data_IF_650226272466
#
_entry.id   IF_650226272466
#
_cell.length_a   1.000
_cell.length_b   1.000
_cell.length_c   1.000
_cell.angle_alpha   90.00
_cell.angle_beta   90.00
_cell.angle_gamma   90.00
#
_symmetry.space_group_name_H-M   'P 1'
#
loop_
_entity.id
_entity.type
_entity.pdbx_description
1 polymer ?
#
# COMPACT_ATOMS: atom_id res chain seq x y z
N UNK A 1 1.35 10.29 11.27
CA UNK A 1 0.81 11.92 11.92
C UNK A 1 -0.01 11.84 12.97
N UNK A 2 -1.29 11.29 13.02
CA UNK A 2 -2.63 11.63 14.15
C UNK A 2 -1.97 11.03 15.50
N UNK A 3 -1.18 9.57 15.17
CA UNK A 3 -1.63 8.78 16.85
C UNK A 3 0.21 9.57 17.55
N UNK A 4 1.58 10.21 16.71
CA UNK A 4 2.07 10.80 17.48
C UNK A 4 1.56 12.35 18.10
N UNK A 5 0.59 12.93 17.60
CA UNK A 5 -0.16 14.18 18.13
C UNK A 5 -0.80 13.72 19.59
N UNK A 6 -1.31 12.76 19.47
CA UNK A 6 -2.05 11.57 20.84
C UNK A 6 -0.96 11.81 21.76
N UNK A 7 -0.27 11.21 21.48
CA UNK A 7 0.90 10.81 22.73
C UNK A 7 1.65 12.16 23.39
N UNK A 8 2.21 13.27 22.52
CA UNK A 8 2.71 14.31 22.72
C UNK A 8 1.28 15.25 23.66
N UNK A 9 -0.09 15.20 23.10
CA UNK A 9 -1.13 15.45 24.26
C UNK A 9 -1.15 15.28 25.32
N UNK A 10 -0.94 13.95 25.45
CA UNK A 10 -1.25 13.01 27.09
C UNK A 10 -0.03 13.27 27.62
N UNK A 11 1.19 13.72 27.27
CA UNK A 11 2.64 13.68 27.50
C UNK A 11 3.01 12.10 28.05
N UNK A 12 2.73 11.67 27.35
CA UNK A 12 3.10 10.19 26.95
C UNK A 12 4.86 10.02 26.13
N UNK A 13 5.74 9.64 27.17
CA UNK A 13 7.15 9.73 26.31
C UNK A 13 7.20 8.53 24.97
N UNK A 14 7.56 8.67 24.05
CA UNK A 14 7.77 8.06 22.77
C UNK A 14 9.16 8.51 21.87
N UNK A 15 9.57 7.34 21.45
CA UNK A 15 10.41 7.21 20.26
C UNK A 15 9.80 6.83 19.11
N UNK A 16 9.91 7.79 17.68
CA UNK A 16 9.54 7.73 17.21
C UNK A 16 10.26 6.60 15.80
N UNK A 17 10.08 5.93 14.89
CA UNK A 17 11.50 5.09 14.20
C UNK A 17 10.71 5.29 12.75
N UNK A 18 11.73 5.66 12.07
CA UNK A 18 11.40 6.28 10.80
C UNK A 18 12.69 6.03 9.54
N UNK A 19 12.80 6.01 8.56
CA UNK A 19 13.54 5.35 7.77
C UNK A 19 14.47 6.39 7.26
N UNK A 20 15.14 6.72 7.31
CA UNK A 20 16.59 7.49 6.90
C UNK A 20 16.21 8.69 6.09
N UNK A 21 15.75 8.32 4.84
CA UNK A 21 14.93 9.89 4.07
C UNK A 21 14.40 10.16 4.90
N UNK A 22 13.61 10.08 5.84
CA UNK A 22 12.38 10.71 6.17
C UNK A 22 12.18 11.18 7.68
N UNK A 23 14.01 10.79 8.14
CA UNK A 23 13.94 11.33 9.07
C UNK A 23 14.28 13.10 9.78
N UNK A 24 14.73 14.05 8.29
CA UNK A 24 14.61 15.09 8.14
C UNK A 24 13.14 16.21 8.01
N UNK A 25 12.50 15.18 7.52
CA UNK A 25 11.21 15.49 7.49
C UNK A 25 10.50 15.55 8.31
N UNK A 26 10.49 14.34 9.40
CA UNK A 26 10.02 14.30 10.63
C UNK A 26 10.18 15.27 11.31
N UNK A 27 11.31 15.37 11.76
CA UNK A 27 12.55 16.58 12.52
C UNK A 27 11.32 18.20 12.31
N UNK A 28 11.08 18.15 11.00
CA UNK A 28 10.71 19.64 9.95
C UNK A 28 9.46 19.94 10.62
N UNK A 29 8.28 18.26 10.53
CA UNK A 29 7.53 18.64 10.49
C UNK A 29 7.00 18.68 12.22
N UNK A 30 7.91 18.12 13.52
CA UNK A 30 7.59 18.09 14.48
C UNK A 30 8.20 19.33 15.21
N UNK A 31 9.61 20.53 14.44
CA UNK A 31 9.68 21.97 14.81
C UNK A 31 9.01 22.73 14.57
N UNK A 32 7.45 22.34 13.07
CA UNK A 32 6.61 23.15 12.98
C UNK A 32 5.23 22.94 14.19
N UNK A 33 5.65 21.97 14.93
CA UNK A 33 4.09 22.12 15.08
C UNK A 33 4.37 22.02 16.68
N UNK A 34 5.20 21.37 17.11
CA UNK A 34 5.50 21.67 19.04
C UNK A 34 6.77 22.34 19.24
N UNK A 35 7.21 23.40 19.70
CA UNK A 35 7.86 23.77 20.54
C UNK A 35 9.08 23.13 21.31
N UNK A 36 10.37 23.78 20.82
CA UNK A 36 11.00 22.63 21.96
C UNK A 36 11.29 22.29 23.48
N UNK A 37 10.11 23.58 24.19
CA UNK A 37 9.89 22.88 25.12
C UNK A 37 9.28 21.73 25.34
N UNK A 38 7.97 21.63 24.78
CA UNK A 38 7.28 20.19 24.65
C UNK A 38 7.90 19.24 24.22
N UNK A 39 9.02 19.46 23.58
CA UNK A 39 9.95 17.78 22.70
C UNK A 39 10.86 17.42 23.71
N UNK A 40 11.16 18.18 24.68
CA UNK A 40 12.19 18.54 25.50
C UNK A 40 11.31 17.47 26.77
N UNK A 41 10.12 18.23 27.40
CA UNK A 41 9.29 17.30 27.91
C UNK A 41 8.77 15.85 27.72
N UNK A 42 8.37 15.97 26.58
CA UNK A 42 7.93 14.46 26.02
C UNK A 42 8.98 13.13 25.70
N UNK A 43 10.19 13.96 25.83
CA UNK A 43 11.34 12.84 25.20
C UNK A 43 11.98 12.53 24.27
N UNK A 44 10.64 13.35 23.08
CA UNK A 44 10.86 13.03 21.78
C UNK A 44 12.18 12.72 21.04
N UNK A 45 12.25 11.43 20.54
CA UNK A 45 13.80 11.28 19.91
C UNK A 45 13.48 10.47 18.59
N UNK A 46 13.92 10.22 17.49
CA UNK A 46 13.94 10.01 16.28
C UNK A 46 15.29 8.78 15.84
N UNK A 47 14.62 7.32 16.12
CA UNK A 47 15.91 6.46 15.42
C UNK A 47 15.58 5.98 13.91
N UNK A 48 16.74 6.25 13.23
CA UNK A 48 16.65 5.94 11.85
C UNK A 48 16.73 4.24 11.68
N UNK A 49 15.85 3.78 11.43
CA UNK A 49 15.16 2.28 11.02
C UNK A 49 16.33 1.51 10.28
N UNK A 50 17.41 2.31 9.80
CA UNK A 50 18.34 2.06 8.46
C UNK A 50 19.82 2.14 9.08
N UNK A 51 19.66 2.02 10.39
CA UNK A 51 20.93 2.43 11.11
C UNK A 51 21.39 0.90 11.88
N UNK A 52 22.42 0.44 11.57
CA UNK A 52 22.72 -1.16 12.18
C UNK A 52 22.91 -0.75 13.40
N UNK A 53 22.75 -0.17 14.32
CA UNK A 53 22.26 0.49 15.80
C UNK A 53 21.20 0.87 16.68
N UNK A 54 20.49 1.15 15.26
CA UNK A 54 19.06 1.42 15.39
C UNK A 54 18.30 0.13 16.62
N UNK A 55 18.55 -1.59 16.87
CA UNK A 55 17.97 -2.46 17.37
C UNK A 55 18.66 -1.77 19.28
N UNK A 56 19.55 -1.36 19.39
CA UNK A 56 20.50 -1.17 20.65
C UNK A 56 19.92 0.21 21.13
N UNK A 57 19.46 0.82 20.18
CA UNK A 57 18.97 2.04 20.93
C UNK A 57 17.57 2.22 21.28
N UNK A 58 16.73 1.56 20.15
CA UNK A 58 15.93 0.78 21.01
C UNK A 58 15.36 0.19 21.74
N UNK A 59 16.66 -0.71 22.30
CA UNK A 59 16.63 -1.51 23.39
C UNK A 59 17.03 -0.12 24.97
N UNK A 60 17.60 0.44 24.37
CA UNK A 60 17.85 1.53 25.44
C UNK A 60 17.19 2.53 26.22
N UNK A 61 16.08 3.41 24.84
CA UNK A 61 14.82 3.43 25.25
C UNK A 61 13.70 2.95 25.60
N UNK A 62 13.86 1.54 25.44
CA UNK A 62 12.49 0.56 26.18
C UNK A 62 13.12 0.89 27.48
N UNK A 63 14.29 0.36 27.81
CA UNK A 63 14.09 0.48 29.37
C UNK A 63 14.80 2.03 29.74
N UNK A 64 14.24 2.60 29.69
CA UNK A 64 14.07 4.04 30.05
C UNK A 64 12.79 4.05 29.93
N UNK A 65 11.73 3.21 29.95
CA UNK A 65 10.20 3.20 30.00
C UNK A 65 9.98 4.20 28.93
N UNK A 66 10.36 4.46 27.72
CA UNK A 66 9.79 4.99 26.77
C UNK A 66 8.75 3.98 25.93
N UNK A 67 8.09 4.23 25.21
CA UNK A 67 7.04 4.06 23.87
C UNK A 67 7.99 3.68 22.62
N UNK A 68 7.93 3.34 22.20
CA UNK A 68 8.58 2.78 20.47
C UNK A 68 7.19 2.88 19.58
N UNK A 69 7.04 3.95 19.16
CA UNK A 69 6.10 3.97 17.57
C UNK A 69 6.86 3.87 16.55
N UNK A 70 5.85 3.02 15.81
CA UNK A 70 6.28 2.29 14.37
C UNK A 70 5.26 2.34 13.95
N UNK A 71 5.47 2.67 12.22
CA UNK A 71 4.34 2.52 11.45
C UNK A 71 5.14 1.36 10.64
N UNK A 72 4.40 0.05 10.96
CA UNK A 72 4.14 -0.71 9.84
C UNK A 72 3.74 -1.34 8.75
N UNK A 73 2.80 -0.23 8.35
CA UNK A 73 2.69 -0.31 6.81
C UNK A 73 3.50 0.85 5.92
N UNK A 74 4.31 1.39 6.45
CA UNK A 74 5.97 1.77 5.69
C UNK A 74 6.29 0.97 4.75
N UNK A 75 6.79 -0.32 5.09
CA UNK A 75 7.74 -1.07 4.51
C UNK A 75 9.26 -0.44 4.83
N UNK A 76 9.88 0.00 5.85
CA UNK A 76 11.04 0.50 5.56
C UNK A 76 11.96 0.22 6.99
N UNK A 77 13.19 -0.37 6.94
CA UNK A 77 14.11 -1.02 7.18
C UNK A 77 15.49 -1.18 6.92
N UNK A 78 16.59 -1.69 7.68
CA UNK A 78 17.85 -2.41 7.42
C UNK A 78 17.76 -3.49 6.07
N UNK A 79 18.60 -3.44 5.41
CA UNK A 79 18.66 -4.51 4.71
C UNK A 79 18.03 -4.01 3.44
N UNK A 80 19.03 -3.88 2.24
CA UNK A 80 18.61 -3.37 1.00
C UNK A 80 17.97 -5.05 0.43
N UNK A 81 16.99 -4.89 -0.51
CA UNK A 81 16.86 -6.12 -1.23
C UNK A 81 15.50 -6.28 -0.59
N UNK A 82 14.58 -6.41 -1.39
CA UNK A 82 13.54 -7.79 -1.39
C UNK A 82 13.61 -9.53 -1.23
N UNK A 83 14.54 -9.47 -1.04
CA UNK A 83 15.44 -10.87 -0.60
C UNK A 83 15.88 -11.21 0.71
N UNK A 84 15.69 -9.96 1.45
CA UNK A 84 16.02 -10.14 2.64
C UNK A 84 15.32 -10.89 3.81
N UNK A 85 16.16 -11.89 4.49
CA UNK A 85 16.12 -12.86 5.77
C UNK A 85 14.73 -12.27 6.68
N UNK A 86 14.18 -11.10 6.65
CA UNK A 86 12.94 -10.46 7.64
C UNK A 86 11.83 -9.64 7.05
N UNK A 87 11.66 -9.90 5.73
CA UNK A 87 10.37 -10.21 4.95
C UNK A 87 9.39 -11.27 5.34
N UNK A 88 8.29 -11.05 5.78
CA UNK A 88 7.20 -12.06 5.42
C UNK A 88 6.19 -11.86 5.11
N UNK A 89 5.92 -13.00 4.24
CA UNK A 89 4.87 -12.83 3.17
C UNK A 89 3.23 -12.98 4.16
N UNK A 90 2.61 -12.59 3.82
CA UNK A 90 1.30 -12.38 4.64
C UNK A 90 0.11 -12.25 3.68
N UNK A 91 -1.15 -12.88 3.83
CA UNK A 91 -2.35 -12.58 3.37
C UNK A 91 -3.21 -10.92 3.67
N UNK A 92 -2.98 -10.44 2.83
CA UNK A 92 -3.80 -8.97 2.78
C UNK A 92 -4.99 -8.92 1.92
N UNK A 93 -6.02 -8.20 1.89
CA UNK A 93 -7.59 -8.75 1.45
C UNK A 93 -7.50 -10.28 0.77
N UNK A 94 -7.48 -9.60 -1.09
CA UNK A 94 -7.50 -11.04 -1.60
C UNK A 94 -6.07 -11.43 -2.56
N UNK A 95 -5.18 -10.80 -1.75
CA UNK A 95 -3.84 -10.93 -2.19
C UNK A 95 -2.67 -11.18 -1.12
N UNK A 96 -0.99 -11.39 -1.21
CA UNK A 96 -0.44 -11.56 -0.54
C UNK A 96 0.68 -9.90 -0.27
N UNK A 97 1.16 -9.97 0.12
CA UNK A 97 2.05 -8.70 0.45
C UNK A 97 3.45 -8.75 1.61
N UNK A 98 4.52 -8.43 0.84
CA UNK A 98 5.77 -8.80 1.84
C UNK A 98 6.08 -7.78 2.55
N UNK A 99 6.22 -7.85 4.14
CA UNK A 99 6.27 -6.89 5.22
C UNK A 99 7.50 -7.20 6.08
N UNK A 100 7.82 -5.99 6.27
CA UNK A 100 8.96 -6.13 7.43
C UNK A 100 8.29 -6.36 8.57
N UNK A 101 9.32 -7.79 9.47
CA UNK A 101 9.02 -8.07 10.99
C UNK A 101 9.46 -7.72 12.29
N UNK A 102 10.39 -6.16 11.87
CA UNK A 102 10.87 -5.99 12.98
C UNK A 102 10.74 -5.01 14.03
N UNK A 103 9.28 -4.75 14.11
CA UNK A 103 8.28 -4.67 15.14
C UNK A 103 8.11 -6.00 16.54
N UNK A 104 7.36 -7.20 15.48
CA UNK A 104 7.24 -8.39 16.33
C UNK A 104 8.58 -8.75 17.10
N UNK A 105 10.10 -8.88 15.91
CA UNK A 105 11.33 -9.53 16.44
C UNK A 105 11.49 -7.92 17.85
N UNK A 106 11.47 -7.47 17.52
CA UNK A 106 11.73 -6.51 19.05
C UNK A 106 11.17 -6.18 20.43
N UNK A 107 9.64 -6.88 20.40
CA UNK A 107 9.02 -6.71 21.04
C UNK A 107 9.56 -8.47 21.65
N UNK A 108 9.23 -9.64 21.25
CA UNK A 108 9.82 -10.69 21.42
C UNK A 108 11.47 -10.83 22.17
N UNK A 109 12.60 -9.77 22.10
CA UNK A 109 13.41 -10.03 22.70
C UNK A 109 14.16 -9.20 23.73
N UNK A 110 12.87 -7.78 23.66
CA UNK A 110 12.60 -6.94 24.67
C UNK A 110 11.61 -7.54 25.71
N UNK A 111 11.13 -8.33 25.35
CA UNK A 111 9.85 -9.15 26.06
C UNK A 111 8.58 -7.75 26.48
N UNK A 112 8.52 -6.95 25.45
CA UNK A 112 7.96 -5.38 25.46
C UNK A 112 6.31 -6.25 24.71
N UNK A 113 5.27 -5.65 25.05
CA UNK A 113 4.06 -6.25 24.60
C UNK A 113 3.79 -4.94 23.47
N UNK A 114 3.29 -5.55 22.61
CA UNK A 114 2.99 -4.43 21.04
C UNK A 114 1.35 -3.88 21.50
N UNK A 115 0.95 -3.00 21.23
CA UNK A 115 -0.37 -1.98 21.46
C UNK A 115 -0.31 -1.69 19.83
N UNK A 116 -1.20 -2.32 19.20
CA UNK A 116 -1.90 -2.30 18.00
C UNK A 116 -2.32 -0.81 18.14
N UNK A 117 -2.51 -0.15 16.82
CA UNK A 117 -3.30 1.23 16.95
C UNK A 117 -3.68 1.57 15.40
N UNK A 118 -4.83 1.51 14.89
CA UNK A 118 -5.41 1.96 13.81
C UNK A 118 -5.68 3.64 13.70
N UNK A 119 -5.53 4.08 13.01
CA UNK A 119 -5.59 5.71 13.05
C UNK A 119 -6.62 5.93 11.94
N UNK A 120 -7.85 6.55 11.97
CA UNK A 120 -8.67 6.22 10.80
C UNK A 120 -9.63 8.34 11.01
N UNK A 121 -10.15 8.36 9.79
CA UNK A 121 -10.87 9.76 9.71
C UNK A 121 -12.19 9.37 9.55
N UNK A 122 -13.06 10.34 10.86
CA UNK A 122 -14.56 10.20 10.22
C UNK A 122 -14.83 11.48 9.06
N UNK A 123 -15.94 11.48 9.31
CA UNK A 123 -16.50 12.62 7.85
C UNK A 123 -16.35 13.68 8.98
N UNK A 124 -15.00 14.93 7.86
CA UNK A 124 -14.95 16.17 8.13
C UNK A 124 -13.65 16.06 9.05
N UNK A 125 -12.47 15.35 8.77
CA UNK A 125 -11.33 15.09 9.27
C UNK A 125 -10.83 14.86 10.78
N UNK A 126 -11.97 14.59 11.54
CA UNK A 126 -11.92 14.33 13.19
C UNK A 126 -11.38 12.44 13.25
N UNK A 127 -9.97 12.71 13.64
CA UNK A 127 -9.06 11.43 13.98
C UNK A 127 -9.97 10.70 14.59
N UNK A 128 -9.56 9.12 14.54
CA UNK A 128 -10.10 7.96 15.54
C UNK A 128 -9.48 6.86 15.57
N UNK A 129 -8.95 7.09 16.81
CA UNK A 129 -8.18 6.41 17.03
C UNK A 129 -8.75 4.80 17.64
N UNK A 130 -8.96 3.36 16.61
CA UNK A 130 -9.08 1.98 17.03
C UNK A 130 -8.00 1.65 18.33
N UNK A 131 -7.91 1.42 19.51
CA UNK A 131 -6.77 0.32 19.86
C UNK A 131 -7.36 -1.02 19.91
N UNK A 132 -6.19 -1.99 19.85
CA UNK A 132 -6.68 -3.68 19.54
C UNK A 132 -6.01 -4.15 20.94
N UNK A 133 -6.18 -5.24 21.27
CA UNK A 133 -5.62 -6.58 22.58
C UNK A 133 -4.51 -6.10 22.03
N UNK A 134 -3.75 -5.96 23.09
CA UNK A 134 -2.39 -5.80 23.14
C UNK A 134 -1.41 -7.47 22.41
N UNK A 135 -0.45 -7.42 22.50
CA UNK A 135 0.37 -8.47 21.51
C UNK A 135 0.94 -9.14 22.66
N UNK A 136 1.07 -9.59 23.92
CA UNK A 136 2.12 -9.80 24.40
C UNK A 136 3.30 -10.97 24.05
N UNK A 137 4.48 -10.71 23.87
CA UNK A 137 5.36 -11.86 23.90
C UNK A 137 5.59 -13.07 25.36
N UNK A 138 5.75 -14.09 24.42
CA UNK A 138 5.63 -15.46 25.44
C UNK A 138 6.96 -16.12 25.18
N UNK A 139 7.81 -16.38 26.01
CA UNK A 139 9.11 -17.46 25.94
C UNK A 139 8.88 -18.53 25.99
N UNK A 140 7.73 -19.04 26.09
CA UNK A 140 7.06 -20.18 25.97
C UNK A 140 6.61 -21.01 23.98
N UNK A 141 7.01 -19.69 23.02
CA UNK A 141 6.48 -19.76 22.01
C UNK A 141 7.75 -19.18 21.07
N UNK A 142 8.02 -20.04 20.42
CA UNK A 142 8.85 -20.08 18.85
C UNK A 142 9.34 -18.83 18.49
N UNK A 143 10.10 -18.15 18.48
CA UNK A 143 10.78 -16.44 18.43
C UNK A 143 10.00 -16.34 16.55
N UNK A 144 10.06 -17.52 15.42
CA UNK A 144 9.42 -17.45 14.67
C UNK A 144 8.04 -17.59 14.12
N UNK A 145 7.84 -18.52 15.06
CA UNK A 145 6.11 -18.64 15.41
C UNK A 145 5.54 -17.05 15.80
N UNK A 146 5.96 -16.39 17.16
CA UNK A 146 5.32 -15.85 17.43
C UNK A 146 5.54 -14.18 16.73
N UNK A 147 7.10 -14.14 16.29
CA UNK A 147 6.77 -12.95 15.15
C UNK A 147 5.84 -13.09 13.64
N UNK A 148 5.46 -13.98 13.16
CA UNK A 148 4.44 -14.31 11.91
C UNK A 148 3.28 -14.28 12.96
N UNK A 149 2.94 -15.01 13.45
CA UNK A 149 1.55 -14.57 14.49
C UNK A 149 1.14 -13.28 14.74
N UNK A 150 2.10 -12.47 14.84
CA UNK A 150 2.26 -11.24 15.59
C UNK A 150 1.67 -10.22 14.78
N UNK A 151 2.48 -9.84 13.40
CA UNK A 151 2.71 -9.68 12.08
C UNK A 151 1.27 -9.64 11.51
N UNK A 152 1.14 -10.94 11.53
CA UNK A 152 -0.48 -11.17 10.46
C UNK A 152 -1.71 -10.80 11.12
N UNK A 153 -1.59 -11.06 12.71
CA UNK A 153 -2.65 -9.94 13.38
C UNK A 153 -2.74 -8.66 13.34
N UNK A 154 -1.41 -7.75 13.44
CA UNK A 154 -1.65 -6.56 13.32
C UNK A 154 -1.99 -6.14 11.84
N UNK A 155 -1.60 -7.05 10.69
CA UNK A 155 -2.15 -6.58 9.38
C UNK A 155 -3.70 -6.93 9.18
N UNK A 156 -4.04 -7.79 10.22
CA UNK A 156 -5.50 -8.10 10.19
C UNK A 156 -6.28 -6.94 10.48
N UNK A 157 -5.86 -6.18 11.17
CA UNK A 157 -6.77 -5.57 12.18
C UNK A 157 -6.40 -4.10 10.71
N UNK A 158 -5.56 -3.67 10.39
CA UNK A 158 -5.20 -2.98 8.99
C UNK A 158 -6.27 -3.10 7.78
N UNK A 159 -6.38 -4.74 7.31
CA UNK A 159 -7.14 -4.95 6.75
C UNK A 159 -8.79 -4.57 6.75
N UNK A 160 -9.12 -4.97 7.82
CA UNK A 160 -10.55 -4.31 8.46
C UNK A 160 -10.57 -2.72 8.35
N UNK A 161 -9.82 -2.03 8.65
CA UNK A 161 -9.83 -0.32 8.39
C UNK A 161 -9.84 -0.33 7.19
N UNK A 162 -8.92 -0.56 6.24
CA UNK A 162 -8.73 -0.55 4.84
C UNK A 162 -9.79 -1.19 3.97
N UNK A 163 -10.67 -2.07 4.25
CA UNK A 163 -11.34 -2.70 3.48
C UNK A 163 -12.67 -1.76 3.89
N UNK A 164 -13.22 -1.46 4.77
CA UNK A 164 -13.64 -0.17 5.34
C UNK A 164 -13.57 1.22 4.48
N UNK A 165 -12.98 1.88 4.37
CA UNK A 165 -12.24 2.83 3.99
C UNK A 165 -10.98 2.62 3.45
N UNK A 166 -10.89 2.55 1.89
CA UNK A 166 -9.69 1.67 1.05
C UNK A 166 -9.09 3.55 1.07
N UNK A 167 -10.07 4.24 0.59
CA UNK A 167 -9.42 5.78 -0.21
C UNK A 167 -8.32 6.33 1.29
N UNK A 168 -8.10 5.94 2.24
CA UNK A 168 -7.43 6.57 3.53
C UNK A 168 -6.12 6.03 4.00
N UNK A 169 -6.12 4.81 3.40
CA UNK A 169 -4.99 4.30 3.43
C UNK A 169 -4.03 4.75 2.52
N UNK A 170 -2.61 5.87 2.80
CA UNK A 170 -1.58 6.70 2.41
C UNK A 170 -0.77 5.35 1.04
N UNK A 171 -0.46 4.01 1.82
CA UNK A 171 0.24 2.88 1.27
C UNK A 171 0.03 2.41 0.00
N UNK A 172 -1.33 2.32 -0.01
CA UNK A 172 -1.54 1.87 -1.54
C UNK A 172 -0.81 2.76 -2.67
N UNK A 173 -0.47 3.47 -2.87
CA UNK A 173 0.73 4.22 -3.75
C UNK A 173 1.90 4.00 -4.10
N UNK A 174 2.22 2.77 -3.08
CA UNK A 174 3.55 2.03 -3.10
C UNK A 174 3.41 0.43 -2.76
N UNK A 175 2.31 0.16 -2.79
CA UNK A 175 2.00 -1.34 -2.50
C UNK A 175 2.32 -2.11 -3.56
N UNK A 176 2.85 -1.90 -4.41
CA UNK A 176 2.85 -2.41 -5.71
C UNK A 176 4.54 -2.88 -5.48
N UNK A 177 5.02 -2.04 -4.88
CA UNK A 177 6.51 -2.45 -4.58
C UNK A 177 6.73 -3.76 -3.50
N UNK A 178 5.47 -4.23 -3.00
CA UNK A 178 5.70 -5.40 -1.81
C UNK A 178 4.76 -6.12 -2.46
N UNK A 179 3.85 -6.06 -3.08
CA UNK A 179 2.39 -6.85 -3.49
C UNK A 179 2.97 -8.35 -4.01
N UNK A 180 2.73 -9.61 -3.68
CA UNK A 180 2.62 -10.23 -4.28
C UNK A 180 1.31 -11.37 -4.87
N UNK A 181 1.21 -11.29 -6.19
CA UNK A 181 0.41 -11.21 -6.79
C UNK A 181 -0.05 -12.75 -6.55
N UNK A 182 -0.74 -13.36 -5.66
CA UNK A 182 -1.35 -14.79 -5.41
C UNK A 182 -2.41 -14.89 -5.88
N UNK A 183 -3.34 -14.20 -6.16
CA UNK A 183 -4.71 -14.41 -7.09
C UNK A 183 -4.94 -13.32 -7.65
N UNK A 184 -4.30 -13.99 -8.91
CA UNK A 184 -4.20 -12.73 -10.60
C UNK A 184 -5.83 -13.24 -10.73
N UNK A 185 -6.69 -12.18 -11.20
CA UNK A 185 -7.85 -11.68 -11.85
C UNK A 185 -7.55 -12.23 -13.13
N UNK A 186 -8.11 -13.69 -13.25
CA UNK A 186 -8.02 -14.46 -14.46
C UNK A 186 -9.17 -14.03 -15.60
N UNK A 187 -8.33 -13.39 -16.77
CA UNK A 187 -8.98 -13.16 -17.69
C UNK A 187 -10.29 -13.65 -18.21
N UNK A 188 -11.26 -13.05 -17.77
CA UNK A 188 -12.62 -13.07 -17.89
C UNK A 188 -12.77 -12.93 -19.73
N UNK A 189 -11.97 -14.03 -20.05
CA UNK A 189 -12.60 -14.41 -21.99
C UNK A 189 -13.77 -14.04 -21.94
N UNK A 190 -13.78 -12.65 -22.05
CA UNK A 190 -15.59 -12.18 -22.74
C UNK A 190 -16.05 -13.50 -24.17
N UNK A 191 -16.24 -13.93 -23.85
CA UNK A 191 -17.03 -14.79 -24.82
C UNK A 191 -17.22 -13.87 -25.91
N UNK A 192 -16.66 -13.70 -27.52
CA UNK A 192 -17.04 -13.32 -28.48
C UNK A 192 -18.64 -13.50 -28.46
N UNK A 193 -19.19 -12.36 -28.67
CA UNK A 193 -20.51 -12.31 -28.94
C UNK A 193 -20.66 -12.65 -30.21
N UNK A 194 -21.01 -13.48 -30.72
CA UNK A 194 -21.20 -14.14 -32.06
C UNK A 194 -22.23 -13.62 -32.72
N UNK A 195 -21.94 -12.68 -33.55
CA UNK A 195 -22.80 -11.99 -34.24
C UNK A 195 -22.80 -12.20 -35.57
N UNK A 196 -23.09 -13.89 -35.67
CA UNK A 196 -23.80 -14.26 -37.34
C UNK A 196 -24.54 -13.47 -38.03
N UNK A 197 -24.18 -12.40 -38.86
CA UNK A 197 -25.52 -11.96 -40.09
C UNK A 197 -25.52 -10.57 -40.14
N UNK A 198 -24.59 -9.28 -38.74
CA UNK A 198 -24.81 -8.54 -38.59
C UNK A 198 -23.57 -7.57 -39.16
N UNK A 199 -23.93 -6.50 -40.34
CA UNK A 199 -22.74 -6.22 -41.76
C UNK A 199 -21.85 -5.19 -40.60
N UNK A 200 -22.78 -4.37 -39.05
CA UNK A 200 -21.92 -3.50 -38.49
C UNK A 200 -21.49 -4.45 -37.15
N UNK A 201 -20.07 -5.20 -36.92
CA UNK A 201 -19.64 -5.38 -35.95
C UNK A 201 -19.52 -4.56 -35.13
N UNK A 202 -20.29 -3.62 -33.90
CA UNK A 202 -19.61 -2.51 -33.25
C UNK A 202 -19.06 -3.31 -32.27
N UNK A 203 -18.01 -2.05 -31.53
CA UNK A 203 -17.39 -2.37 -30.59
C UNK A 203 -16.92 -1.98 -29.24
N UNK A 204 -16.75 -1.68 -28.21
CA UNK A 204 -16.39 -1.07 -26.60
C UNK A 204 -15.57 -1.33 -26.52
N UNK A 205 -14.98 -0.33 -25.40
CA UNK A 205 -13.72 -0.97 -24.54
C UNK A 205 -14.11 -1.65 -23.51
N UNK A 206 -12.88 -2.19 -23.41
CA UNK A 206 -12.88 -3.50 -22.28
C UNK A 206 -12.52 -2.89 -21.37
N UNK A 207 -13.87 -1.93 -20.37
CA UNK A 207 -13.32 -1.20 -19.29
C UNK A 207 -13.01 -2.60 -17.74
N UNK A 208 -13.90 -3.66 -18.15
CA UNK A 208 -13.52 -4.83 -17.20
C UNK A 208 -11.65 -5.11 -17.07
N UNK A 209 -11.25 -5.16 -18.15
CA UNK A 209 -9.83 -5.44 -18.06
C UNK A 209 -8.58 -4.40 -18.33
N UNK A 210 -9.37 -4.05 -18.93
CA UNK A 210 -8.50 -2.01 -19.02
C UNK A 210 -8.63 -0.73 -18.37
N UNK A 211 -8.01 -0.27 -18.39
CA UNK A 211 -8.27 1.41 -18.60
C UNK A 211 -6.84 1.99 -19.57
N UNK A 212 -7.06 3.13 -19.47
CA UNK A 212 -6.38 4.39 -20.04
C UNK A 212 -5.55 5.69 -19.37
N UNK A 213 -4.92 6.12 -19.12
CA UNK A 213 -4.64 7.29 -18.61
C UNK A 213 -3.35 8.07 -19.33
N UNK A 214 -3.28 9.42 -18.79
CA UNK A 214 -1.78 9.95 -19.40
C UNK A 214 -1.50 10.61 -17.99
N UNK A 215 0.02 10.76 -18.20
CA UNK A 215 0.67 11.63 -16.96
C UNK A 215 1.90 12.50 -17.55
N UNK A 216 2.50 13.82 -17.27
CA UNK A 216 2.88 14.57 -18.21
C UNK A 216 3.08 14.45 -19.47
N UNK A 217 2.13 14.14 -19.94
CA UNK A 217 2.11 14.37 -21.56
C UNK A 217 2.83 13.03 -22.24
N UNK A 218 3.15 11.63 -21.48
CA UNK A 218 2.83 10.45 -21.69
C UNK A 218 1.60 10.00 -21.39
N UNK A 219 1.27 8.94 -22.40
CA UNK A 219 0.31 8.03 -22.85
C UNK A 219 0.15 6.41 -22.42
N UNK A 220 -0.61 6.06 -21.82
CA UNK A 220 -0.64 4.81 -21.33
C UNK A 220 -2.09 4.00 -21.28
N UNK A 221 -1.48 2.99 -21.83
CA UNK A 221 -2.57 1.31 -21.56
C UNK A 221 -2.34 0.65 -20.52
N UNK A 222 -3.30 0.44 -19.35
CA UNK A 222 -3.04 0.14 -17.75
C UNK A 222 -4.24 -1.27 -18.39
N UNK A 223 -3.10 -2.40 -18.14
CA UNK A 223 -3.76 -4.01 -18.35
C UNK A 223 -4.29 -4.38 -16.54
N UNK A 224 -5.43 -4.49 -16.18
CA UNK A 224 -5.75 -4.70 -14.69
C UNK A 224 -5.23 -5.84 -14.14
N UNK A 225 -5.16 -6.61 -14.91
CA UNK A 225 -5.34 -8.34 -14.32
C UNK A 225 -3.78 -8.44 -14.13
N UNK A 226 -2.29 -8.02 -14.31
CA UNK A 226 -1.10 -8.37 -14.22
C UNK A 226 -0.76 -6.94 -13.94
N UNK A 227 -1.59 -5.86 -13.94
CA UNK A 227 -0.91 -4.20 -13.43
C UNK A 227 0.44 -3.66 -14.15
N UNK A 228 0.41 -4.55 -15.52
CA UNK A 228 1.37 -3.88 -16.85
C UNK A 228 0.85 -2.33 -17.87
N UNK A 229 1.77 -1.44 -17.46
CA UNK A 229 1.67 -0.63 -18.49
C UNK A 229 2.55 -0.64 -19.31
N UNK A 230 1.54 -0.11 -20.60
CA UNK A 230 2.30 -0.21 -21.89
C UNK A 230 2.01 1.20 -22.68
N UNK A 231 3.08 2.10 -22.78
CA UNK A 231 3.33 3.02 -23.34
C UNK A 231 2.50 3.19 -25.06
N UNK A 232 1.17 3.71 -24.91
CA UNK A 232 0.94 4.18 -26.50
C UNK A 232 0.96 5.70 -27.01
N UNK A 233 0.73 5.51 -28.18
CA UNK A 233 0.71 7.11 -29.17
C UNK A 233 -0.25 8.01 -28.66
N UNK A 234 -0.38 9.41 -28.38
CA UNK A 234 -1.58 10.10 -28.31
C UNK A 234 -2.81 9.94 -29.02
N UNK A 235 -2.36 9.49 -30.32
CA UNK A 235 -3.57 9.26 -31.52
C UNK A 235 -4.31 8.01 -30.62
N UNK A 236 -4.02 7.13 -30.18
CA UNK A 236 -4.42 5.86 -29.95
C UNK A 236 -4.99 5.99 -28.41
N UNK A 237 -4.53 6.44 -27.86
CA UNK A 237 -5.07 7.66 -26.85
C UNK A 237 -6.48 8.17 -26.46
N UNK A 238 -6.15 9.25 -27.58
CA UNK A 238 -7.85 9.43 -28.11
C UNK A 238 -8.73 8.94 -28.52
N UNK A 239 -8.38 7.90 -29.54
CA UNK A 239 -9.52 7.13 -29.74
C UNK A 239 -9.90 5.54 -29.29
N UNK A 240 -8.96 5.26 -28.30
CA UNK A 240 -9.54 4.47 -27.09
C UNK A 240 -10.82 5.54 -25.84
N UNK A 241 -10.24 7.07 -25.73
CA UNK A 241 -11.23 7.29 -25.35
C UNK A 241 -12.28 7.98 -26.28
N UNK A 242 -12.55 7.99 -27.57
CA UNK A 242 -13.63 8.05 -27.92
C UNK A 242 -14.82 6.69 -28.18
N UNK A 243 -14.14 5.56 -28.11
CA UNK A 243 -14.77 3.98 -27.84
C UNK A 243 -15.04 4.36 -26.76
N UNK A 244 -14.23 4.53 -25.73
CA UNK A 244 -15.23 4.59 -24.18
C UNK A 244 -16.36 5.29 -24.31
N UNK A 245 -16.49 6.70 -24.37
CA UNK A 245 -17.51 7.56 -24.04
C UNK A 245 -18.39 7.43 -25.51
N UNK A 246 -18.25 6.56 -26.23
CA UNK A 246 -19.20 5.99 -27.49
C UNK A 246 -19.66 7.04 -28.08
N UNK A 247 -18.50 8.13 -28.20
CA UNK A 247 -18.75 9.52 -29.36
C UNK A 247 -18.95 9.23 -30.37
N UNK A 248 -18.08 8.15 -31.03
CA UNK A 248 -18.66 7.33 -32.49
C UNK A 248 -18.72 6.28 -32.43
N UNK A 249 -19.77 5.28 -33.62
CA UNK A 249 -20.01 3.92 -33.70
C UNK A 249 -18.56 3.46 -34.29
N UNK A 250 -17.89 2.92 -33.76
CA UNK A 250 -16.27 2.08 -34.16
C UNK A 250 -16.88 0.94 -34.21
N UNK A 251 -16.48 0.36 -35.48
CA UNK A 251 -16.70 -1.23 -36.47
C UNK A 251 -15.66 -1.96 -36.44
N UNK A 252 -15.49 -3.29 -36.26
CA UNK A 252 -14.25 -4.39 -36.46
C UNK A 252 -13.57 -4.17 -37.36
N UNK A 253 -14.33 -3.68 -39.12
CA UNK A 253 -13.82 -3.36 -40.28
C UNK A 253 -12.98 -2.27 -40.37
N UNK A 254 -13.63 -0.97 -39.81
CA UNK A 254 -12.75 0.26 -39.34
C UNK A 254 -11.83 -0.04 -38.53
N UNK A 255 -11.70 -1.03 -37.42
CA UNK A 255 -10.46 -1.18 -36.48
C UNK A 255 -9.53 -1.66 -37.56
N UNK A 256 -9.84 -2.37 -38.53
CA UNK A 256 -8.89 -3.08 -39.69
C UNK A 256 -8.42 -2.37 -40.29
N UNK A 257 -9.37 -1.59 -40.70
CA UNK A 257 -8.63 -0.87 -42.27
C UNK A 257 -7.46 0.34 -41.35
N UNK A 258 -7.97 1.16 -40.00
CA UNK A 258 -6.47 1.20 -39.36
C UNK A 258 -6.02 0.96 -38.95
N UNK A 259 -5.48 -0.49 -39.17
CA UNK A 259 -3.97 -0.95 -38.00
C UNK A 259 -4.64 -1.29 -37.00
N UNK A 260 -5.32 -0.94 -36.73
CA UNK A 260 -6.12 -1.44 -35.15
C UNK A 260 -6.95 -2.81 -34.45
N UNK A 261 -6.23 -3.58 -35.57
CA UNK A 261 -6.92 -4.99 -35.33
C UNK A 261 -6.32 -5.56 -34.14
N UNK A 262 -5.19 -5.10 -33.80
CA UNK A 262 -4.27 -5.34 -32.36
C UNK A 262 -5.29 -5.13 -31.10
N UNK A 263 -6.23 -4.57 -31.34
CA UNK A 263 -7.00 -4.10 -30.15
C UNK A 263 -7.86 -5.12 -29.71
N UNK A 264 -8.51 -5.50 -31.04
CA UNK A 264 -9.56 -6.30 -30.86
C UNK A 264 -8.43 -8.18 -30.76
N UNK A 265 -7.45 -8.35 -31.46
CA UNK A 265 -6.92 -9.28 -31.15
C UNK A 265 -6.30 -9.82 -29.22
N UNK A 266 -6.06 -8.79 -29.05
CA UNK A 266 -5.55 -8.43 -27.32
C UNK A 266 -7.11 -8.02 -26.44
N UNK A 267 -8.28 -8.05 -27.07
CA UNK A 267 -9.17 -7.46 -26.47
C UNK A 267 -9.22 -6.45 -25.47
N UNK A 268 -8.33 -5.34 -26.05
CA UNK A 268 -8.78 -4.07 -25.53
C UNK A 268 -9.98 -3.60 -25.71
N UNK A 269 -10.46 -3.90 -27.11
CA UNK A 269 -11.73 -3.80 -27.36
C UNK A 269 -12.61 -5.15 -27.47
N UNK A 270 -13.68 -5.50 -27.19
CA UNK A 270 -14.81 -6.24 -27.43
C UNK A 270 -15.60 -6.18 -28.34
N UNK A 271 -15.91 -7.23 -29.94
CA UNK A 271 -17.31 -6.97 -30.61
C UNK A 271 -18.58 -6.67 -29.53
N UNK A 272 -19.51 -6.29 -29.58
CA UNK A 272 -20.68 -6.18 -29.60
C UNK A 272 -21.86 -6.61 -30.52
#
# INVERSE_FOLDING_TARGET
>A
MQFQHYLVKNDIPFVLVVSGSSVLKENELASGKYDDRKRQHVGFDLINANDKNSLFRINRELRKGKNILVYVDGNTGTGDDLAGRNLLSIPFLNQQIKVRAGAAFISYITNTPIYPVVSTRLWRFVPCLDFFQPILPHKGIDRKVFVEQSISRIYKYLEKAVYKKPWQWEAWLHLHEHADIANPIAERLSAPVSTEGKKKRLVRFNEEDYSFFWIRNQYFLFRKSDYQCFSIERWLYHRLEQIYNNEYPFTVPLLQRNSMGDLIKNKVVLEI
#
